data_IF_610479540005
#
_entry.id   IF_610479540005
#
_cell.length_a   1.000
_cell.length_b   1.000
_cell.length_c   1.000
_cell.angle_alpha   90.00
_cell.angle_beta   90.00
_cell.angle_gamma   90.00
#
_symmetry.space_group_name_H-M   'P 1'
#
loop_
_entity.id
_entity.type
_entity.pdbx_description
1 polymer ?
#
# COMPACT_ATOMS: atom_id res chain seq x y z
N UNK A 1 -2.10 8.47 19.20
CA UNK A 1 -0.55 7.88 18.17
C UNK A 1 0.55 7.60 19.18
N UNK A 2 0.97 8.60 20.13
CA UNK A 2 1.84 8.27 21.02
C UNK A 2 2.07 6.80 21.50
N UNK A 3 1.24 6.14 22.17
CA UNK A 3 1.25 4.75 22.63
C UNK A 3 1.17 3.64 21.87
N UNK A 4 0.29 3.97 20.39
CA UNK A 4 0.75 3.14 19.45
C UNK A 4 2.18 2.91 18.77
N UNK A 5 2.87 3.82 18.87
CA UNK A 5 4.16 3.76 18.47
C UNK A 5 5.27 3.62 19.19
N UNK A 6 5.40 3.46 20.49
CA UNK A 6 5.96 2.62 21.65
C UNK A 6 5.77 1.09 22.09
N UNK A 7 3.87 0.87 21.63
CA UNK A 7 3.77 -0.34 21.13
C UNK A 7 4.31 -0.86 19.90
N UNK A 8 4.79 -0.47 18.87
CA UNK A 8 5.57 -0.76 17.28
C UNK A 8 6.41 -1.35 18.12
N UNK A 9 7.08 -0.03 18.66
CA UNK A 9 8.61 0.13 19.02
C UNK A 9 9.21 -1.41 19.56
N UNK A 10 8.56 -1.71 20.74
CA UNK A 10 8.45 -2.78 21.60
C UNK A 10 8.16 -4.23 20.76
N UNK A 11 7.58 -4.12 19.72
CA UNK A 11 7.19 -5.24 18.91
C UNK A 11 8.26 -5.57 18.20
N UNK A 12 9.01 -4.78 18.36
CA UNK A 12 10.31 -4.35 16.73
C UNK A 12 10.05 -4.50 15.74
N UNK A 13 8.75 -3.34 15.70
CA UNK A 13 8.12 -2.47 14.13
C UNK A 13 9.32 -1.60 13.64
N UNK A 14 9.45 -1.29 12.71
CA UNK A 14 9.90 0.28 12.24
C UNK A 14 9.04 1.37 12.01
N UNK A 15 7.98 1.03 11.61
CA UNK A 15 6.97 1.93 10.75
C UNK A 15 5.20 1.28 11.67
N UNK A 16 4.50 2.65 11.34
CA UNK A 16 3.40 2.23 12.21
C UNK A 16 2.30 3.17 10.84
N UNK A 17 1.54 2.18 10.29
CA UNK A 17 0.01 2.64 9.07
C UNK A 17 -1.23 2.71 10.39
N UNK A 18 -1.91 4.09 9.73
CA UNK A 18 -2.89 4.15 10.90
C UNK A 18 -3.83 4.07 9.57
N UNK A 19 -5.52 3.06 9.58
CA UNK A 19 -5.75 2.94 9.06
C UNK A 19 -7.33 3.66 9.53
N UNK A 20 -7.54 4.77 8.42
CA UNK A 20 -8.69 5.30 8.80
C UNK A 20 -10.16 4.60 7.89
N UNK A 21 -11.71 4.95 8.92
CA UNK A 21 -12.36 4.50 7.53
C UNK A 21 -14.02 5.74 7.97
N UNK A 22 -14.03 5.71 6.94
CA UNK A 22 -15.59 6.24 6.54
C UNK A 22 -16.85 5.34 6.55
N UNK A 23 -18.03 5.07 7.50
CA UNK A 23 -19.17 4.33 7.46
C UNK A 23 -18.46 2.49 7.14
N UNK A 24 -17.34 2.06 7.69
CA UNK A 24 -16.89 1.06 7.96
C UNK A 24 -15.90 0.26 6.24
N UNK A 25 -16.04 1.71 5.52
CA UNK A 25 -14.87 1.49 4.40
C UNK A 25 -13.61 2.05 4.73
N UNK A 26 -12.70 1.11 4.05
CA UNK A 26 -11.31 2.48 4.58
C UNK A 26 -10.97 3.16 3.48
N UNK A 27 -10.78 4.18 3.83
CA UNK A 27 -10.38 6.10 3.43
C UNK A 27 -9.71 6.48 3.39
N UNK A 28 -8.85 6.25 4.62
CA UNK A 28 -7.28 6.78 4.67
C UNK A 28 -6.55 6.03 4.95
N UNK A 29 -5.25 5.66 3.89
CA UNK A 29 -4.02 5.36 4.78
C UNK A 29 -2.97 6.36 5.22
N UNK A 30 -2.60 6.29 6.86
CA UNK A 30 -1.05 7.53 6.81
C UNK A 30 -0.34 6.28 7.81
N UNK A 31 1.14 7.00 7.36
CA UNK A 31 2.12 5.76 7.43
C UNK A 31 3.00 7.15 8.16
N UNK A 32 3.48 6.62 9.45
CA UNK A 32 4.21 7.15 10.35
C UNK A 32 6.03 6.29 10.30
N UNK A 33 6.93 7.11 10.76
CA UNK A 33 7.95 6.72 11.55
C UNK A 33 7.96 6.27 13.30
N UNK A 34 8.80 5.61 13.40
CA UNK A 34 9.11 5.58 15.26
C UNK A 34 9.26 7.11 15.95
N UNK A 35 9.47 8.21 15.12
CA UNK A 35 9.46 9.17 15.90
C UNK A 35 8.40 10.35 15.51
N UNK A 36 7.26 9.61 14.76
CA UNK A 36 6.09 10.31 15.07
C UNK A 36 5.81 11.31 13.46
N UNK A 37 6.94 11.40 12.65
CA UNK A 37 7.26 11.83 11.57
C UNK A 37 5.98 11.14 10.35
N UNK A 38 5.11 11.65 9.86
CA UNK A 38 4.32 11.25 8.31
C UNK A 38 4.69 11.59 7.34
N UNK A 39 4.93 9.90 6.94
CA UNK A 39 5.89 9.84 5.79
C UNK A 39 5.26 9.92 4.40
N UNK A 40 3.87 9.16 4.71
CA UNK A 40 2.84 9.29 3.50
C UNK A 40 1.27 9.28 3.94
N UNK A 41 0.34 9.98 3.21
CA UNK A 41 -0.67 9.95 4.11
C UNK A 41 -1.30 9.49 2.39
N UNK A 42 -2.45 8.33 2.50
CA UNK A 42 -3.48 8.45 1.24
C UNK A 42 -4.59 8.31 1.35
N UNK A 43 -5.62 9.26 0.37
CA UNK A 43 -6.70 8.95 0.36
C UNK A 43 -7.29 7.53 -0.58
N UNK A 44 -7.88 6.75 0.27
CA UNK A 44 -7.96 5.16 -0.34
C UNK A 44 -9.21 5.18 -0.98
N UNK A 45 -9.92 3.94 -1.50
CA UNK A 45 -10.74 3.23 -1.35
C UNK A 45 -10.42 1.51 -1.77
N UNK A 46 -10.87 0.47 -1.50
CA UNK A 46 -10.57 -1.15 -1.50
C UNK A 46 -11.88 -1.69 -2.18
N UNK A 47 -11.32 -1.86 -3.10
CA UNK A 47 -12.02 -3.51 -3.62
C UNK A 47 -11.75 -4.63 -2.80
N UNK A 48 -12.63 -5.25 -2.04
CA UNK A 48 -12.51 -6.68 -1.19
C UNK A 48 -12.64 -7.67 -1.96
N UNK A 49 -11.80 -8.76 -2.03
CA UNK A 49 -12.17 -10.13 -2.58
C UNK A 49 -12.77 -11.19 -1.39
N UNK A 50 -13.62 -12.29 -1.54
CA UNK A 50 -13.61 -12.83 -0.87
C UNK A 50 -12.56 -14.78 -0.96
N UNK A 51 -11.95 -14.49 -1.44
CA UNK A 51 -10.96 -15.13 -2.07
C UNK A 51 -9.39 -15.39 -1.46
N UNK A 52 -9.24 -15.97 -1.19
CA UNK A 52 -7.62 -16.11 -0.45
C UNK A 52 -6.57 -15.40 -1.79
N UNK A 53 -5.92 -14.70 -1.22
CA UNK A 53 -5.12 -13.68 -1.44
C UNK A 53 -4.15 -14.57 -2.60
N UNK A 54 -3.40 -15.72 -1.81
CA UNK A 54 -2.27 -16.39 -2.09
C UNK A 54 -0.83 -15.65 -2.21
N UNK A 55 -1.07 -14.77 -1.14
CA UNK A 55 0.63 -14.00 -1.60
C UNK A 55 0.98 -14.20 -0.19
N UNK A 56 2.24 -14.53 -0.19
CA UNK A 56 3.43 -14.47 0.89
C UNK A 56 3.95 -13.32 1.17
N UNK A 57 3.43 -12.14 2.25
CA UNK A 57 3.60 -11.08 2.29
C UNK A 57 5.29 -10.60 2.22
N UNK A 58 6.21 -11.45 3.06
CA UNK A 58 7.76 -11.67 3.26
C UNK A 58 8.43 -11.38 1.98
N UNK A 59 7.75 -12.30 0.92
CA UNK A 59 8.42 -12.21 -0.69
C UNK A 59 7.63 -11.01 -1.47
N UNK A 60 6.94 -10.17 -0.77
CA UNK A 60 6.61 -9.45 -1.87
C UNK A 60 7.55 -8.08 -2.62
N UNK A 61 6.94 -8.24 -3.60
CA UNK A 61 8.29 -6.55 -4.11
C UNK A 61 7.20 -5.85 -5.12
N UNK A 62 7.72 -4.79 -5.38
CA UNK A 62 6.77 -3.53 -5.60
C UNK A 62 7.51 -3.17 -7.20
N UNK A 63 6.70 -3.36 -7.95
CA UNK A 63 6.74 -3.05 -9.32
C UNK A 63 5.79 -1.75 -9.54
N UNK A 64 6.54 -0.42 -9.81
CA UNK A 64 5.55 0.70 -10.10
C UNK A 64 5.92 1.80 -11.43
N UNK A 65 4.75 2.38 -11.68
CA UNK A 65 4.75 3.28 -13.26
C UNK A 65 4.68 4.30 -12.53
N UNK A 66 4.42 4.74 -11.31
CA UNK A 66 3.59 5.82 -10.53
C UNK A 66 5.03 6.38 -9.53
N UNK A 67 5.79 7.69 -10.12
CA UNK A 67 6.72 7.71 -9.69
C UNK A 67 6.65 8.33 -7.82
N UNK A 68 5.08 9.55 -8.12
CA UNK A 68 4.55 9.50 -7.01
C UNK A 68 4.37 8.73 -5.52
N UNK A 69 4.32 7.68 -6.02
CA UNK A 69 4.05 6.38 -4.90
C UNK A 69 5.12 5.60 -4.68
N UNK A 70 6.53 5.79 -5.07
CA UNK A 70 7.94 5.19 -4.58
C UNK A 70 8.27 5.17 -3.96
N UNK A 71 7.62 6.08 -2.57
CA UNK A 71 7.82 5.76 -1.08
C UNK A 71 7.20 5.00 -0.61
N UNK A 72 5.89 4.78 -1.20
CA UNK A 72 5.80 3.35 -0.75
C UNK A 72 6.35 1.91 -0.26
N UNK A 73 7.62 1.76 -1.27
CA UNK A 73 8.94 1.22 -1.11
C UNK A 73 9.65 1.67 0.14
N UNK A 74 9.86 2.60 0.30
CA UNK A 74 10.72 2.83 1.72
C UNK A 74 9.79 2.70 2.91
N UNK A 75 8.40 3.22 2.82
CA UNK A 75 7.38 2.78 4.24
C UNK A 75 7.07 1.54 4.51
N UNK A 76 7.09 0.47 3.34
CA UNK A 76 6.88 -0.75 3.47
C UNK A 76 7.80 -1.45 3.89
N UNK A 77 9.26 -1.02 3.32
CA UNK A 77 10.32 -1.97 3.56
C UNK A 77 10.38 -2.97 2.65
N UNK A 78 9.86 -2.39 1.44
CA UNK A 78 9.71 -3.74 0.36
C UNK A 78 10.98 -2.85 -1.07
N UNK A 79 11.29 -4.54 -1.38
CA UNK A 79 11.94 -4.05 -2.93
C UNK A 79 11.41 -3.64 -3.71
N UNK A 80 11.90 -2.61 -4.97
CA UNK A 80 11.50 -2.35 -5.73
C UNK A 80 12.32 -2.80 -7.09
N UNK A 81 11.35 -3.47 -7.89
CA UNK A 81 11.52 -4.88 -9.12
C UNK A 81 11.16 -4.38 -10.23
N UNK A 82 11.86 -3.90 -11.71
CA UNK A 82 11.19 -4.63 -12.72
C UNK A 82 10.67 -5.56 -13.20
N UNK A 83 11.50 -6.64 -12.74
CA UNK A 83 11.14 -7.98 -12.93
C UNK A 83 10.83 -8.87 -12.29
N UNK A 84 9.49 -8.62 -11.65
CA UNK A 84 9.05 -9.69 -10.14
C UNK A 84 8.84 -10.98 -10.47
N UNK A 85 9.07 -11.67 -11.74
CA UNK A 85 9.68 -12.70 -11.81
C UNK A 85 9.49 -14.04 -10.68
N UNK A 86 8.49 -14.88 -10.55
CA UNK A 86 8.81 -15.94 -9.41
C UNK A 86 8.45 -15.17 -8.24
N UNK A 87 8.11 -13.71 -7.70
CA UNK A 87 8.00 -13.29 -6.88
C UNK A 87 6.31 -12.96 -6.52
N UNK A 88 5.74 -12.99 -5.63
CA UNK A 88 4.73 -11.60 -5.12
C UNK A 88 4.68 -10.30 -5.20
N UNK A 89 4.64 -9.45 -6.14
CA UNK A 89 3.98 -8.42 -5.89
C UNK A 89 3.03 -7.18 -6.01
N UNK A 90 3.24 -6.09 -5.46
CA UNK A 90 2.66 -5.01 -5.64
C UNK A 90 2.74 -4.34 -6.78
N UNK A 91 1.90 -4.17 -7.72
CA UNK A 91 1.71 -3.40 -8.94
C UNK A 91 0.84 -2.19 -8.85
N UNK A 92 1.87 -1.03 -9.16
CA UNK A 92 1.16 0.31 -9.20
C UNK A 92 1.52 0.99 -10.03
N UNK A 93 0.02 1.36 -10.50
CA UNK A 93 -0.47 2.22 -11.72
C UNK A 93 -1.04 3.40 -11.89
N UNK A 94 -0.97 4.05 -12.83
CA UNK A 94 -1.97 5.21 -13.23
C UNK A 94 -3.36 4.60 -13.34
N UNK A 95 -3.89 5.16 -12.92
CA UNK A 95 -5.42 4.91 -13.10
C UNK A 95 -6.04 5.24 -14.35
N UNK A 96 -6.93 4.59 -14.97
CA UNK A 96 -7.11 4.98 -16.55
C UNK A 96 -7.64 6.49 -16.84
N UNK A 97 -7.26 6.96 -17.95
CA UNK A 97 -7.49 8.59 -18.14
C UNK A 97 -8.81 8.95 -17.79
N UNK A 98 -9.95 8.31 -17.60
CA UNK A 98 -11.48 8.01 -17.93
C UNK A 98 -11.49 8.10 -16.26
N UNK A 99 -10.77 7.54 -15.40
CA UNK A 99 -11.32 7.29 -14.07
C UNK A 99 -10.90 8.64 -13.33
N UNK A 100 -11.83 9.85 -13.52
CA UNK A 100 -11.87 10.72 -12.39
C UNK A 100 -11.75 10.84 -10.75
N UNK A 101 -11.87 9.78 -10.29
CA UNK A 101 -12.05 9.44 -8.80
C UNK A 101 -10.46 8.86 -8.64
N UNK A 102 -9.81 8.24 -8.97
CA UNK A 102 -8.76 7.81 -8.78
C UNK A 102 -7.21 8.51 -9.54
N UNK A 103 -6.53 8.72 -8.77
CA UNK A 103 -4.89 8.91 -9.44
C UNK A 103 -4.03 7.54 -9.63
N UNK A 104 -4.44 6.65 -8.70
CA UNK A 104 -3.76 5.27 -9.18
C UNK A 104 -4.32 4.01 -8.36
N UNK A 105 -3.48 2.86 -8.61
CA UNK A 105 -4.70 1.74 -8.13
C UNK A 105 -3.09 0.66 -8.17
N UNK A 106 -3.24 0.00 -6.72
CA UNK A 106 -2.21 -1.09 -6.24
C UNK A 106 -3.05 -2.15 -6.29
N UNK A 107 -2.45 -3.03 -7.62
CA UNK A 107 -2.88 -4.25 -7.75
C UNK A 107 -1.58 -5.25 -7.03
N UNK A 108 -2.45 -6.21 -6.43
CA UNK A 108 -1.91 -7.83 -6.12
C UNK A 108 -1.78 -8.51 -7.05
N UNK A 109 -0.57 -9.30 -7.27
CA UNK A 109 -0.17 -10.28 -7.84
C UNK A 109 0.79 -10.90 -7.32
N UNK A 110 0.23 -12.28 -7.62
CA UNK A 110 0.79 -13.95 -6.71
C UNK A 110 1.81 -13.94 -7.80
N UNK A 111 2.68 -14.86 -7.26
CA UNK A 111 4.21 -15.79 -7.39
C UNK A 111 3.88 -16.51 -9.09
N UNK A 112 2.64 -16.89 -9.45
CA UNK A 112 2.30 -17.18 -10.72
C UNK A 112 1.38 -16.07 -11.98
N UNK A 113 2.16 -15.17 -11.08
CA UNK A 113 1.39 -14.05 -11.95
C UNK A 113 -0.20 -13.62 -12.10
N UNK A 114 -0.79 -14.42 -11.16
CA UNK A 114 -2.24 -14.35 -11.71
C UNK A 114 -2.37 -12.84 -10.38
N UNK A 115 -3.43 -11.93 -10.97
CA UNK A 115 -3.92 -10.45 -10.46
C UNK A 115 -5.01 -11.35 -9.76
N UNK A 116 -5.07 -10.75 -8.15
CA UNK A 116 -6.03 -10.74 -7.52
C UNK A 116 -7.06 -10.04 -7.29
N UNK A 117 -8.37 -10.26 -7.33
CA UNK A 117 -9.63 -9.09 -7.38
C UNK A 117 -9.68 -8.36 -6.09
N UNK A 118 -8.73 -8.39 -5.24
CA UNK A 118 -8.15 -7.44 -4.32
C UNK A 118 -7.36 -6.17 -4.85
N UNK A 119 -8.30 -4.89 -4.68
CA UNK A 119 -7.35 -3.83 -5.08
C UNK A 119 -7.27 -2.23 -3.85
N UNK A 120 -6.69 -1.77 -4.14
CA UNK A 120 -6.36 -0.38 -3.52
C UNK A 120 -6.34 0.88 -4.49
N UNK A 121 -7.26 1.33 -4.43
CA UNK A 121 -7.59 2.37 -5.76
C UNK A 121 -6.91 3.95 -4.64
N UNK A 122 -5.65 4.69 -5.53
CA UNK A 122 -5.67 5.68 -4.33
C UNK A 122 -6.28 6.97 -5.06
N UNK A 123 -6.63 7.65 -4.35
CA UNK A 123 -7.81 8.78 -4.89
C UNK A 123 -7.01 10.06 -5.27
N UNK A 124 -6.28 10.79 -4.06
CA UNK A 124 -5.14 11.14 -4.12
C UNK A 124 -3.87 10.99 -2.73
N UNK A 125 -3.10 11.45 -3.08
CA UNK A 125 -1.39 11.87 -2.17
C UNK A 125 -2.27 13.40 -1.41
N UNK A 126 -2.63 12.76 0.02
CA UNK A 126 -2.74 13.92 0.75
C UNK A 126 -1.13 15.15 1.11
N UNK A 127 -0.90 15.87 0.74
CA UNK A 127 0.41 17.00 0.99
C UNK A 127 0.31 17.96 2.56
N UNK A 128 1.10 17.76 3.47
CA UNK A 128 0.99 17.85 4.19
C UNK A 128 1.39 19.71 4.84
#
# INVERSE_FOLDING_TARGET
LRDLLIKAKQLGHDSLVLVYQIKGNPSKLTFYDLEANEKLALLVSVNTTNERLHIIPKDLKIRSTVRELDVLAEVLGIEVTTEPQDSNYIRISYADYDDEKNFAILYFVNKKGEQIDFQINVKKIVEN
#
